data_IF_915236736380
#
_entry.id   IF_915236736380
#
_cell.length_a   1.000
_cell.length_b   1.000
_cell.length_c   1.000
_cell.angle_alpha   90.00
_cell.angle_beta   90.00
_cell.angle_gamma   90.00
#
_symmetry.space_group_name_H-M   'P 1'
#
loop_
_entity.id
_entity.type
_entity.pdbx_description
1 polymer ?
#
# COMPACT_ATOMS: atom_id res chain seq x y z
N UNK A 1 5.16 6.79 -7.81
CA UNK A 1 4.22 6.69 -7.37
C UNK A 1 2.98 7.71 -7.67
N UNK A 2 1.64 6.96 -8.03
CA UNK A 2 0.26 7.58 -9.05
C UNK A 2 -0.90 7.28 -8.40
N UNK A 3 -1.47 8.56 -8.40
CA UNK A 3 -2.75 8.82 -8.17
C UNK A 3 -3.68 8.71 -9.79
N UNK A 4 -4.23 7.62 -10.14
CA UNK A 4 -5.63 7.37 -11.03
C UNK A 4 -6.82 8.52 -10.66
N UNK A 5 -7.28 9.54 -10.86
CA UNK A 5 -8.47 9.59 -10.71
C UNK A 5 -9.36 9.12 -11.48
N UNK A 6 -9.59 8.61 -12.57
CA UNK A 6 -10.39 7.86 -13.36
C UNK A 6 -10.64 6.59 -12.42
N UNK A 7 -9.55 5.67 -12.19
CA UNK A 7 -9.27 4.75 -11.62
C UNK A 7 -9.51 4.79 -10.08
N UNK A 8 -9.50 5.63 -9.41
CA UNK A 8 -9.72 6.24 -8.04
C UNK A 8 -8.17 5.18 -7.32
N UNK A 9 -7.33 4.97 -7.93
CA UNK A 9 -6.48 4.14 -7.18
C UNK A 9 -5.38 4.86 -6.68
N UNK A 10 -4.56 4.53 -5.82
CA UNK A 10 -3.17 4.99 -5.59
C UNK A 10 -2.65 4.39 -5.44
N UNK A 11 -1.18 4.09 -5.92
CA UNK A 11 -0.10 3.10 -6.61
C UNK A 11 1.10 3.47 -5.94
N UNK A 12 1.35 2.73 -5.37
CA UNK A 12 2.84 2.91 -4.78
C UNK A 12 3.72 1.13 -4.80
N UNK A 13 4.92 1.64 -5.80
CA UNK A 13 5.80 0.95 -5.83
C UNK A 13 7.09 0.84 -5.43
N UNK A 14 7.74 -0.71 -4.80
CA UNK A 14 8.53 -0.44 -3.91
C UNK A 14 9.01 -1.68 -5.29
N UNK A 15 11.00 -1.71 -5.06
CA UNK A 15 11.51 -2.37 -5.95
C UNK A 15 12.89 -2.65 -5.30
N UNK A 16 13.50 -3.93 -5.23
CA UNK A 16 15.11 -4.15 -4.88
C UNK A 16 15.22 -3.52 -3.61
N UNK A 17 16.33 -3.23 -3.30
CA UNK A 17 16.30 -2.66 -2.38
C UNK A 17 16.23 -1.27 -2.03
N UNK A 18 15.11 -1.37 -0.81
CA UNK A 18 14.79 0.41 -0.34
C UNK A 18 15.45 0.76 0.74
N UNK A 19 16.00 1.69 1.21
CA UNK A 19 16.67 1.88 2.46
C UNK A 19 15.36 3.11 3.01
N UNK A 20 15.60 3.72 4.29
CA UNK A 20 14.98 4.70 5.12
C UNK A 20 14.78 5.88 4.37
N UNK A 21 15.35 6.32 3.45
CA UNK A 21 15.83 7.80 3.43
C UNK A 21 14.92 7.32 2.04
N UNK A 22 14.75 6.75 1.07
CA UNK A 22 13.80 6.21 -0.13
C UNK A 22 12.57 6.28 0.65
N UNK A 23 12.54 5.51 1.41
CA UNK A 23 10.75 5.33 2.14
C UNK A 23 10.18 6.80 2.54
N UNK A 24 11.01 7.73 3.17
CA UNK A 24 10.63 9.69 3.42
C UNK A 24 10.45 10.02 2.66
N UNK A 25 11.58 9.96 1.42
CA UNK A 25 11.13 11.05 0.12
C UNK A 25 9.90 10.22 -0.56
N UNK A 26 9.60 8.70 -0.49
CA UNK A 26 8.05 8.48 -0.79
C UNK A 26 7.28 9.31 -0.05
N UNK A 27 7.57 9.19 1.35
CA UNK A 27 6.65 10.18 2.18
C UNK A 27 6.17 11.20 1.56
N UNK A 28 6.79 11.75 1.21
CA UNK A 28 6.38 13.25 0.23
C UNK A 28 5.42 13.27 -1.09
N UNK A 29 5.57 12.43 -1.68
CA UNK A 29 4.78 12.54 -2.71
C UNK A 29 3.11 11.65 -2.58
N UNK A 30 4.01 10.88 -1.19
CA UNK A 30 2.44 10.07 -0.97
C UNK A 30 1.66 10.87 -0.11
N UNK A 31 1.86 12.13 0.43
CA UNK A 31 0.84 13.47 0.87
C UNK A 31 0.43 14.25 0.03
N UNK A 32 0.94 14.42 -1.08
CA UNK A 32 0.58 14.75 -2.36
C UNK A 32 -0.50 14.33 -2.92
N UNK A 33 -0.13 12.72 -3.26
CA UNK A 33 -0.87 11.61 -3.77
C UNK A 33 -2.14 12.19 -2.39
N UNK A 34 -2.39 12.18 -1.83
CA UNK A 34 -3.55 11.68 -0.89
C UNK A 34 -4.50 12.54 -1.05
N UNK A 35 -3.73 13.86 -0.78
CA UNK A 35 -4.66 15.66 -1.12
C UNK A 35 -5.21 15.65 -2.83
N UNK A 36 -4.60 14.92 -3.40
CA UNK A 36 -5.06 14.82 -5.11
C UNK A 36 -6.54 13.91 -4.76
N UNK A 37 -6.55 13.10 -3.80
CA UNK A 37 -8.05 12.32 -3.87
C UNK A 37 -9.10 13.62 -3.47
N UNK A 38 -8.92 14.41 -2.86
CA UNK A 38 -9.83 15.57 -2.24
C UNK A 38 -11.07 14.62 -1.81
N UNK A 39 -11.15 14.03 -0.37
CA UNK A 39 -11.62 13.04 -0.29
C UNK A 39 -13.04 11.97 -0.87
N UNK A 40 -12.32 12.10 -1.76
CA UNK A 40 -13.14 10.64 -2.93
C UNK A 40 -12.39 9.21 -2.41
N UNK A 41 -13.82 8.08 -2.54
CA UNK A 41 -13.41 7.39 -2.45
C UNK A 41 -12.17 6.86 -3.11
N UNK A 42 -11.66 6.28 -2.61
CA UNK A 42 -10.12 5.46 -3.25
C UNK A 42 -9.59 4.36 -2.62
N UNK A 43 -9.19 2.94 -3.70
CA UNK A 43 -8.36 2.01 -2.92
C UNK A 43 -7.02 2.33 -3.79
N UNK A 44 -6.29 1.64 -2.33
CA UNK A 44 -4.38 1.72 -2.88
C UNK A 44 -4.14 0.27 -2.97
N UNK A 45 -2.86 0.24 -4.03
CA UNK A 45 -2.00 -0.58 -4.66
C UNK A 45 -0.63 -0.46 -4.32
N UNK A 46 -0.03 -1.12 -3.44
CA UNK A 46 1.09 -1.59 -3.02
C UNK A 46 2.03 -2.68 -3.41
N UNK A 47 2.66 -2.47 -4.84
CA UNK A 47 3.33 -3.71 -5.43
C UNK A 47 4.43 -3.34 -4.94
N UNK A 48 5.02 -4.77 -4.18
CA UNK A 48 5.83 -4.76 -3.66
C UNK A 48 6.81 -6.13 -3.97
N UNK A 49 6.60 -6.53 -5.55
CA UNK A 49 7.27 -7.39 -6.26
C UNK A 49 8.89 -7.20 -6.65
N UNK A 50 9.48 -8.10 -6.73
CA UNK A 50 11.16 -7.91 -6.68
C UNK A 50 11.33 -7.06 -5.57
N UNK A 51 11.04 -6.83 -3.99
CA UNK A 51 11.32 -5.92 -2.91
C UNK A 51 12.04 -7.13 -2.34
N UNK A 52 13.35 -6.83 -1.97
CA UNK A 52 13.75 -7.05 -0.98
C UNK A 52 13.86 -7.50 0.42
N UNK A 53 13.59 -7.76 1.63
CA UNK A 53 12.81 -7.55 2.67
C UNK A 53 13.85 -6.65 3.38
N UNK A 54 12.62 -5.74 3.64
CA UNK A 54 12.71 -4.29 4.30
C UNK A 54 13.10 -4.61 5.70
N UNK A 55 14.00 -3.68 6.00
CA UNK A 55 14.56 -3.88 8.10
C UNK A 55 14.81 -2.24 8.25
N UNK A 56 14.58 -2.63 10.03
CA UNK A 56 14.65 -1.71 11.11
C UNK A 56 13.90 -0.81 10.94
N UNK A 57 13.95 0.82 10.44
CA UNK A 57 13.76 2.33 10.41
C UNK A 57 12.67 2.00 8.89
N UNK A 58 13.10 1.19 7.94
CA UNK A 58 12.30 0.92 6.92
C UNK A 58 11.01 0.80 6.90
N UNK A 59 11.14 -0.55 7.48
CA UNK A 59 10.11 -1.11 7.98
C UNK A 59 8.59 -0.22 8.72
N UNK A 60 8.81 0.79 10.31
CA UNK A 60 7.87 1.26 10.26
C UNK A 60 7.75 2.62 9.67
N UNK A 61 8.44 3.29 8.80
CA UNK A 61 8.63 4.47 7.83
C UNK A 61 6.85 3.55 6.36
N UNK A 62 7.32 2.32 6.39
CA UNK A 62 6.28 2.07 5.72
C UNK A 62 4.99 1.60 6.21
N UNK A 63 5.20 1.25 7.51
CA UNK A 63 3.59 1.16 8.27
C UNK A 63 3.27 2.26 8.58
N UNK A 64 3.99 3.51 8.53
CA UNK A 64 3.18 5.08 8.75
C UNK A 64 2.45 5.26 7.80
N UNK A 65 3.41 5.09 6.68
CA UNK A 65 2.40 5.32 5.19
C UNK A 65 1.29 4.48 5.01
N UNK A 66 1.23 3.32 5.11
CA UNK A 66 -0.26 2.43 5.42
C UNK A 66 -1.15 3.11 5.97
N UNK A 67 -0.43 3.60 7.25
CA UNK A 67 -1.31 4.32 8.20
C UNK A 67 -1.88 5.17 7.84
N UNK A 68 -1.25 6.44 7.17
CA UNK A 68 -1.48 7.73 6.99
C UNK A 68 -2.75 7.38 5.76
N UNK A 69 -2.71 6.33 4.83
CA UNK A 69 -3.64 6.03 3.67
C UNK A 69 -4.60 5.24 4.36
N UNK A 70 -4.70 4.41 5.17
CA UNK A 70 -6.23 3.77 6.23
C UNK A 70 -6.92 4.72 7.28
N UNK A 71 -6.02 5.86 7.55
CA UNK A 71 -6.83 7.11 8.26
C UNK A 71 -7.45 8.02 7.42
N UNK A 72 -6.82 8.45 5.92
CA UNK A 72 -7.40 9.08 5.31
C UNK A 72 -9.11 9.10 4.53
N UNK A 73 -9.33 9.98 4.73
CA UNK A 73 -10.97 10.11 4.56
C UNK A 73 -11.05 9.57 2.33
N UNK A 74 -12.20 9.00 2.63
CA UNK A 74 -12.50 8.47 1.11
C UNK A 74 -11.97 6.63 0.83
N UNK A 75 -10.86 6.47 1.91
CA UNK A 75 -9.64 5.37 1.99
C UNK A 75 -11.33 3.63 2.20
N UNK A 76 -11.06 3.38 0.68
CA UNK A 76 -12.19 1.82 0.65
C UNK A 76 -11.20 0.89 1.11
N UNK A 77 -9.79 0.55 0.96
CA UNK A 77 -8.94 -0.35 1.37
C UNK A 77 -7.91 -0.58 0.26
N UNK A 78 -7.24 -1.40 0.54
CA UNK A 78 -5.42 -1.49 0.07
C UNK A 78 -5.57 -3.10 -0.30
N UNK A 79 -4.44 -3.21 -1.35
CA UNK A 79 -3.83 -4.40 -1.74
C UNK A 79 -2.47 -4.22 -1.89
N UNK A 80 -1.71 -5.00 -1.09
CA UNK A 80 0.06 -5.40 -1.02
C UNK A 80 0.17 -6.50 -1.83
N UNK A 81 0.82 -6.89 -3.22
CA UNK A 81 0.92 -7.33 -3.56
C UNK A 81 2.25 -7.63 -3.83
N UNK A 82 3.02 -9.19 -3.73
CA UNK A 82 4.07 -9.41 -3.72
C UNK A 82 3.88 -10.62 -4.22
N UNK A 83 5.87 -10.98 -4.88
CA UNK A 83 6.38 -11.68 -5.38
C UNK A 83 6.88 -12.80 -4.13
N UNK A 84 7.61 -12.40 -2.74
CA UNK A 84 8.15 -13.43 -2.10
C UNK A 84 7.24 -13.79 -1.00
N UNK A 85 7.14 -14.55 -0.43
CA UNK A 85 6.29 -15.20 0.47
C UNK A 85 7.29 -14.01 2.14
N UNK A 86 8.39 -14.10 1.86
CA UNK A 86 8.98 -13.41 3.05
C UNK A 86 8.89 -11.62 3.08
N UNK A 87 8.41 -11.19 2.27
CA UNK A 87 7.68 -9.87 1.79
C UNK A 87 6.52 -10.12 2.26
N UNK A 88 5.63 -11.08 1.57
CA UNK A 88 4.29 -11.29 2.44
C UNK A 88 4.03 -11.40 3.35
N UNK A 89 4.65 -12.04 4.37
CA UNK A 89 4.66 -12.18 5.86
C UNK A 89 4.84 -11.27 6.78
N UNK A 90 6.19 -10.25 6.38
CA UNK A 90 6.76 -9.52 6.47
C UNK A 90 5.07 -8.39 6.57
N UNK A 91 4.88 -8.06 5.75
CA UNK A 91 3.19 -7.73 5.43
C UNK A 91 2.38 -7.85 6.17
N UNK A 92 2.24 -8.87 6.34
CA UNK A 92 1.28 -9.26 6.98
C UNK A 92 1.65 -8.86 8.93
N UNK A 93 2.88 -9.10 8.97
CA UNK A 93 3.41 -8.18 10.71
C UNK A 93 3.54 -7.08 10.83
N UNK A 94 3.10 -5.97 9.68
CA UNK A 94 2.76 -5.03 9.56
C UNK A 94 1.64 -4.30 8.97
N UNK A 95 0.52 -4.99 9.32
CA UNK A 95 -1.01 -4.39 8.96
C UNK A 95 -1.36 -3.30 10.02
N UNK A 96 -1.55 -2.40 9.28
CA UNK A 96 -2.03 -1.11 10.28
C UNK A 96 -3.11 -1.44 11.28
N UNK A 97 -4.12 -2.39 11.14
CA UNK A 97 -5.52 -2.85 12.48
C UNK A 97 -4.94 -4.36 12.30
N UNK A 98 -4.42 -4.56 13.71
CA UNK A 98 -4.79 -5.68 14.38
C UNK A 98 -6.64 -6.15 14.47
N UNK A 99 -7.29 -6.99 13.22
CA UNK A 99 -8.50 -7.24 13.62
C UNK A 99 -9.44 -6.41 12.34
N UNK A 100 -9.16 -6.08 11.54
CA UNK A 100 -9.33 -5.47 10.11
C UNK A 100 -10.01 -6.51 9.28
N UNK A 101 -11.28 -6.77 8.97
CA UNK A 101 -11.47 -7.59 8.22
C UNK A 101 -11.05 -7.40 6.89
N UNK A 102 -10.57 -8.88 6.33
CA UNK A 102 -9.90 -8.72 5.02
C UNK A 102 -10.35 -8.65 4.06
N UNK A 103 -11.30 -7.67 3.66
CA UNK A 103 -12.20 -6.73 2.58
C UNK A 103 -11.64 -5.25 3.21
N UNK A 104 -10.64 -5.23 4.08
CA UNK A 104 -9.58 -3.63 3.95
C UNK A 104 -8.30 -4.01 3.56
N UNK A 105 -7.41 -4.79 3.69
CA UNK A 105 -6.32 -5.21 3.43
C UNK A 105 -5.97 -6.69 3.02
N UNK A 106 -5.74 -6.47 1.46
CA UNK A 106 -5.53 -7.44 0.89
C UNK A 106 -3.90 -7.80 1.06
N UNK A 107 -3.42 -8.58 1.67
CA UNK A 107 -1.71 -9.28 1.00
C UNK A 107 -2.16 -10.84 0.18
N UNK A 108 -1.11 -10.39 -0.83
CA UNK A 108 -1.42 -11.41 -1.59
C UNK A 108 -0.03 -11.77 -3.00
N UNK A 109 0.42 -12.77 -3.22
CA UNK A 109 0.77 -13.35 -4.07
C UNK A 109 0.30 -13.29 -5.18
N UNK A 110 -1.24 -13.39 -5.74
CA UNK A 110 -1.95 -13.61 -6.90
C UNK A 110 -2.14 -12.41 -7.51
N UNK A 111 -1.79 -11.63 -8.89
CA UNK A 111 -2.22 -10.92 -9.35
C UNK A 111 -3.78 -10.86 -9.80
N UNK A 112 -4.02 -11.98 -9.73
CA UNK A 112 -5.91 -11.82 -10.21
C UNK A 112 -6.71 -11.64 -8.79
N UNK A 113 -5.93 -12.05 -8.09
CA UNK A 113 -6.76 -11.57 -6.66
C UNK A 113 -6.40 -9.97 -6.39
N UNK A 114 -5.62 -9.48 -6.62
CA UNK A 114 -5.18 -8.28 -6.60
C UNK A 114 -6.39 -7.74 -7.28
N UNK A 115 -5.84 -7.52 -8.63
CA UNK A 115 -7.27 -7.16 -9.64
C UNK A 115 -8.24 -7.07 -8.92
N UNK A 116 -8.60 -8.27 -8.86
CA UNK A 116 -10.22 -8.82 -8.61
C UNK A 116 -10.98 -7.76 -6.79
N UNK A 117 -9.89 -7.77 -6.42
CA UNK A 117 -9.99 -6.82 -5.45
C UNK A 117 -10.05 -4.77 -5.35
N UNK A 118 -8.97 -4.39 -6.08
CA UNK A 118 -9.30 -3.51 -6.90
C UNK A 118 -10.49 -3.06 -7.91
N UNK A 119 -11.14 -3.75 -8.69
CA UNK A 119 -11.98 -3.92 -9.22
C UNK A 119 -13.26 -3.86 -8.99
N UNK A 120 -13.84 -3.86 -7.41
CA UNK A 120 -14.78 -4.26 -6.80
C UNK A 120 -15.34 -2.35 -6.81
N UNK A 121 -16.33 -2.38 -6.77
CA UNK A 121 -16.99 -1.12 -6.80
C UNK A 121 -16.62 -0.04 -5.41
N UNK A 122 -16.59 1.05 -5.55
CA UNK A 122 -16.07 2.53 -4.57
C UNK A 122 -17.68 2.86 -3.72
#
# INVERSE_FOLDING_TARGET
MEFDPEARLLSIRLHEHVTPRDVRDLGRAHTQALACTAGQPFRALLDLRRLFPLEGEAVELLTALKKACVEHEGFAGMVVLADSPTVAMQQHHTRVRSGTNPEIELVTLDEAQARGFLARAL
#
